data_IF_499427284625
#
_entry.id   IF_499427284625
#
_cell.length_a   1.000
_cell.length_b   1.000
_cell.length_c   1.000
_cell.angle_alpha   90.00
_cell.angle_beta   90.00
_cell.angle_gamma   90.00
#
_symmetry.space_group_name_H-M   'P 1'
#
loop_
_entity.id
_entity.type
_entity.pdbx_description
1 polymer ?
#
# COMPACT_ATOMS: atom_id res chain seq x y z
N UNK A 1 -25.47 18.83 9.16
CA UNK A 1 -26.87 17.35 9.27
C UNK A 1 -26.21 16.78 7.93
N UNK A 2 -25.73 15.51 8.02
CA UNK A 2 -25.19 14.29 6.65
C UNK A 2 -26.90 13.91 6.86
N UNK A 3 -26.52 13.29 5.59
CA UNK A 3 -28.16 12.65 5.21
C UNK A 3 -27.94 11.74 4.05
N UNK A 4 -28.96 10.61 3.51
CA UNK A 4 -28.51 9.91 2.54
C UNK A 4 -28.21 10.53 0.47
N UNK A 5 -28.50 12.02 0.74
CA UNK A 5 -28.40 12.50 -0.58
C UNK A 5 -27.39 13.89 -0.53
N UNK A 6 -26.68 14.03 0.96
CA UNK A 6 -26.17 15.61 0.45
C UNK A 6 -26.06 16.00 2.49
N UNK A 7 -25.57 17.23 2.60
CA UNK A 7 -25.06 17.72 3.79
C UNK A 7 -26.30 19.48 3.70
N UNK A 8 -26.92 19.18 4.70
CA UNK A 8 -27.42 20.42 4.85
C UNK A 8 -26.75 21.18 6.19
N UNK A 9 -26.78 22.62 5.52
CA UNK A 9 -26.00 23.36 6.54
C UNK A 9 -27.19 24.16 7.30
N UNK A 10 -27.03 24.28 8.09
CA UNK A 10 -27.81 24.99 8.78
C UNK A 10 -27.38 26.27 9.54
N UNK A 11 -27.95 27.25 9.58
CA UNK A 11 -27.44 29.27 10.11
C UNK A 11 -28.43 29.21 11.32
N UNK A 12 -27.41 29.02 12.72
CA UNK A 12 -28.18 29.02 14.02
C UNK A 12 -28.90 30.44 13.82
N UNK A 13 -28.05 31.62 13.48
CA UNK A 13 -28.98 32.63 13.58
C UNK A 13 -29.75 33.10 12.86
N UNK A 14 -29.87 33.19 11.51
CA UNK A 14 -31.10 33.22 10.59
C UNK A 14 -32.20 32.37 10.52
N UNK A 15 -31.99 30.82 10.80
CA UNK A 15 -32.48 29.51 10.80
C UNK A 15 -32.73 29.24 9.43
N UNK A 16 -31.88 29.86 8.83
CA UNK A 16 -31.80 29.22 7.48
C UNK A 16 -31.04 27.62 6.93
N UNK A 17 -31.93 27.29 6.32
CA UNK A 17 -30.90 25.49 5.80
C UNK A 17 -31.00 25.40 4.49
N UNK A 18 -29.21 25.63 4.25
CA UNK A 18 -29.11 25.07 3.06
C UNK A 18 -28.58 23.81 2.46
N UNK A 19 -29.19 23.46 1.23
CA UNK A 19 -28.96 21.67 1.23
C UNK A 19 -28.06 21.73 0.00
N UNK A 20 -26.64 20.72 0.37
CA UNK A 20 -25.48 20.63 -0.63
C UNK A 20 -25.32 19.13 -1.34
N UNK A 21 -25.68 19.10 -2.25
CA UNK A 21 -25.79 17.61 -3.13
C UNK A 21 -24.43 17.13 -3.63
N UNK A 22 -23.59 18.47 -3.97
CA UNK A 22 -22.74 18.82 -5.18
C UNK A 22 -21.61 19.49 -4.12
N UNK A 23 -19.97 19.16 -4.22
CA UNK A 23 -19.19 19.90 -4.23
C UNK A 23 -18.37 19.92 -4.81
N UNK A 24 -17.72 21.22 -5.42
CA UNK A 24 -17.13 20.95 -6.87
C UNK A 24 -18.05 20.10 -7.90
N UNK A 25 -17.09 19.59 -8.28
CA UNK A 25 -17.51 18.37 -9.42
C UNK A 25 -18.21 16.96 -8.66
N UNK A 26 -17.84 16.92 -7.41
CA UNK A 26 -18.42 15.59 -6.45
C UNK A 26 -19.87 15.82 -6.06
N UNK A 27 -20.44 14.85 -7.19
CA UNK A 27 -21.86 14.65 -6.28
C UNK A 27 -21.94 13.78 -5.43
N UNK A 28 -23.03 13.86 -4.45
CA UNK A 28 -23.63 12.66 -2.93
C UNK A 28 -24.59 12.15 -3.61
N UNK A 29 -24.36 10.89 -4.18
CA UNK A 29 -25.45 9.82 -4.35
C UNK A 29 -25.31 9.15 -3.49
N UNK A 30 -24.54 8.90 -2.87
CA UNK A 30 -24.65 7.89 -1.27
C UNK A 30 -24.42 8.40 -0.08
N UNK A 31 -24.94 7.89 1.00
CA UNK A 31 -25.40 7.94 2.46
C UNK A 31 -23.75 8.18 2.93
N UNK A 32 -23.89 9.76 3.49
CA UNK A 32 -22.82 10.13 4.46
C UNK A 32 -23.16 9.33 5.72
N UNK A 33 -22.21 8.07 6.17
CA UNK A 33 -21.89 7.89 7.13
C UNK A 33 -21.60 8.15 8.57
N UNK A 34 -20.47 9.35 8.48
CA UNK A 34 -20.27 10.13 9.45
C UNK A 34 -19.38 11.58 9.28
N UNK A 35 -19.33 12.68 9.57
CA UNK A 35 -18.77 13.83 9.13
C UNK A 35 -17.87 14.08 10.44
N UNK A 36 -16.67 15.37 10.13
CA UNK A 36 -16.01 15.73 11.17
C UNK A 36 -15.49 17.12 10.42
N UNK A 37 -15.29 18.18 11.82
CA UNK A 37 -14.55 19.05 11.02
C UNK A 37 -13.08 19.17 11.82
N UNK A 38 -12.31 19.25 10.93
CA UNK A 38 -10.63 18.80 11.28
C UNK A 38 -10.37 20.09 12.38
N UNK A 39 -8.98 20.10 13.02
CA UNK A 39 -8.33 21.20 13.58
C UNK A 39 -8.16 22.65 12.58
N UNK A 40 -8.16 22.38 11.01
CA UNK A 40 -7.68 22.97 9.90
C UNK A 40 -8.88 23.39 9.83
N UNK A 41 -10.24 23.06 9.94
CA UNK A 41 -11.31 23.72 9.51
C UNK A 41 -11.93 23.24 8.32
N UNK A 42 -11.26 22.04 8.12
CA UNK A 42 -11.59 21.23 6.47
C UNK A 42 -12.71 20.10 7.05
N UNK A 43 -14.10 20.44 6.47
CA UNK A 43 -15.11 19.26 6.46
C UNK A 43 -14.96 18.05 5.57
N UNK A 44 -14.60 16.61 6.86
CA UNK A 44 -14.19 15.34 6.43
C UNK A 44 -16.14 14.70 6.42
N UNK A 45 -16.24 14.05 5.10
CA UNK A 45 -17.07 13.12 4.89
C UNK A 45 -16.65 11.95 4.45
N UNK A 46 -17.46 10.73 5.11
CA UNK A 46 -17.21 9.56 5.45
C UNK A 46 -18.71 8.72 4.67
N UNK A 47 -18.33 8.60 3.40
CA UNK A 47 -19.34 8.16 2.50
C UNK A 47 -19.97 6.47 2.05
N UNK A 48 -20.62 6.60 1.64
CA UNK A 48 -21.50 5.06 1.44
C UNK A 48 -21.12 4.52 -0.09
N UNK A 49 -19.83 4.53 -0.46
CA UNK A 49 -19.80 4.49 -1.88
C UNK A 49 -18.41 5.70 -2.95
N UNK A 50 -18.89 6.78 -2.38
CA UNK A 50 -17.71 7.69 -2.47
C UNK A 50 -16.82 8.06 -1.93
N UNK A 51 -16.23 7.22 -0.90
CA UNK A 51 -14.66 7.13 -0.78
C UNK A 51 -14.63 8.65 0.39
N UNK A 52 -13.27 8.83 1.35
CA UNK A 52 -13.19 9.82 1.93
C UNK A 52 -13.50 11.01 1.03
N UNK A 53 -14.36 12.29 1.36
CA UNK A 53 -13.92 13.31 1.05
C UNK A 53 -14.00 14.49 1.83
N UNK A 54 -12.85 15.18 1.58
CA UNK A 54 -12.28 16.40 2.23
C UNK A 54 -12.93 17.81 1.34
N UNK A 55 -13.91 18.59 2.36
CA UNK A 55 -14.36 19.88 1.45
C UNK A 55 -13.08 20.69 2.75
N UNK A 56 -12.68 21.51 1.83
CA UNK A 56 -11.67 22.75 2.18
C UNK A 56 -12.90 23.86 3.14
N UNK A 57 -12.42 25.09 4.33
CA UNK A 57 -12.81 25.76 4.62
C UNK A 57 -14.10 26.93 4.29
N UNK A 58 -13.14 26.87 2.74
CA UNK A 58 -14.36 28.11 2.41
C UNK A 58 -15.24 27.08 1.14
N UNK A 59 -15.37 25.69 1.11
CA UNK A 59 -16.03 25.16 0.37
C UNK A 59 -15.46 24.89 -0.69
N UNK A 60 -14.98 25.27 -1.40
CA UNK A 60 -14.11 26.22 -2.76
C UNK A 60 -13.18 24.10 -3.26
N UNK A 61 -12.52 23.91 -2.21
CA UNK A 61 -11.75 22.92 -2.24
C UNK A 61 -12.27 21.49 -1.83
N UNK A 62 -12.08 20.85 -2.87
CA UNK A 62 -12.56 19.65 -3.02
C UNK A 62 -11.88 18.18 -3.28
N UNK A 63 -11.97 17.53 -2.51
CA UNK A 63 -11.38 15.97 -2.99
C UNK A 63 -11.18 14.78 -2.24
N UNK A 64 -11.28 13.48 -3.00
CA UNK A 64 -12.25 12.46 -3.15
C UNK A 64 -11.20 11.45 -2.85
N UNK A 65 -10.64 10.85 -1.78
CA UNK A 65 -9.99 9.41 -1.80
C UNK A 65 -10.60 8.43 -1.71
N UNK A 66 -10.31 7.61 -2.72
CA UNK A 66 -10.90 6.51 -3.29
C UNK A 66 -10.44 5.29 -3.63
N UNK A 67 -10.63 4.26 -4.03
CA UNK A 67 -9.67 2.69 -4.76
C UNK A 67 -8.80 3.30 -5.73
N UNK A 68 -8.75 4.33 -5.99
CA UNK A 68 -7.84 4.52 -6.98
C UNK A 68 -6.51 5.33 -6.26
N UNK A 69 -6.83 5.86 -4.77
CA UNK A 69 -5.85 6.42 -3.81
C UNK A 69 -5.53 5.15 -2.86
N UNK A 70 -5.66 3.89 -3.87
CA UNK A 70 -5.51 2.49 -3.13
C UNK A 70 -5.96 2.06 -1.46
N UNK A 71 -7.21 2.65 -1.49
CA UNK A 71 -8.01 2.35 -0.74
C UNK A 71 -8.73 0.79 -1.02
N UNK A 72 -9.25 0.12 -0.26
CA UNK A 72 -9.78 -1.41 -0.45
C UNK A 72 -10.91 -1.16 -0.75
N UNK A 73 -11.62 -0.05 -0.41
CA UNK A 73 -13.48 0.09 -0.69
C UNK A 73 -13.52 1.79 -0.56
N UNK A 74 -14.17 1.79 -1.54
CA UNK A 74 -15.02 3.93 -1.40
C UNK A 74 -15.86 3.37 0.02
N UNK A 75 -16.20 2.86 0.31
CA UNK A 75 -17.12 2.64 1.31
C UNK A 75 -16.42 3.02 2.89
N UNK A 76 -16.35 4.40 3.61
CA UNK A 76 -15.81 4.69 4.77
C UNK A 76 -16.73 4.06 5.90
N UNK A 77 -16.60 3.70 6.79
CA UNK A 77 -16.69 3.59 7.99
C UNK A 77 -16.78 4.39 9.02
N UNK A 78 -15.90 5.21 9.71
CA UNK A 78 -15.84 5.45 10.61
C UNK A 78 -14.60 6.79 10.51
N UNK A 79 -14.42 7.93 10.62
CA UNK A 79 -13.48 9.02 11.17
C UNK A 79 -13.15 9.34 12.58
N UNK A 80 -11.77 9.84 12.56
CA UNK A 80 -11.65 10.30 13.82
C UNK A 80 -10.06 11.43 13.37
N UNK A 81 -10.08 12.24 14.17
CA UNK A 81 -8.46 13.12 13.71
C UNK A 81 -7.69 13.09 15.16
N UNK A 82 -6.81 12.49 14.76
CA UNK A 82 -5.46 12.64 15.93
C UNK A 82 -5.08 14.04 16.94
N UNK A 83 -3.95 13.90 17.54
CA UNK A 83 -3.44 15.03 18.11
C UNK A 83 -2.30 16.09 17.10
N UNK A 84 -1.93 15.03 16.18
CA UNK A 84 -1.10 15.71 15.35
C UNK A 84 -1.65 16.32 13.99
N UNK A 85 -3.41 16.11 13.94
CA UNK A 85 -3.67 16.45 12.80
C UNK A 85 -4.22 15.35 11.94
N UNK A 86 -3.72 14.35 11.79
CA UNK A 86 -3.96 13.39 10.73
C UNK A 86 -5.58 13.04 10.81
N UNK A 87 -5.85 12.41 9.75
CA UNK A 87 -7.33 11.56 9.56
C UNK A 87 -6.89 10.60 9.48
N UNK A 88 -7.68 9.63 10.98
CA UNK A 88 -7.85 8.24 10.37
C UNK A 88 -9.39 7.65 10.87
N UNK A 89 -9.71 6.81 9.42
CA UNK A 89 -10.69 6.23 9.07
C UNK A 89 -10.83 4.72 8.57
N UNK A 90 -11.98 4.19 8.87
CA UNK A 90 -12.17 2.44 8.46
C UNK A 90 -13.01 2.72 7.26
N UNK A 91 -12.45 1.63 6.43
CA UNK A 91 -13.13 0.80 5.68
C UNK A 91 -13.90 -0.55 6.32
N UNK A 92 -14.71 -1.27 5.65
CA UNK A 92 -15.16 -2.54 6.21
C UNK A 92 -13.88 -3.23 6.94
N UNK A 93 -13.11 -3.20 5.99
CA UNK A 93 -12.03 -4.45 6.30
C UNK A 93 -10.49 -3.99 6.54
N UNK A 94 -10.32 -2.44 6.64
CA UNK A 94 -9.26 -1.60 6.98
C UNK A 94 -8.85 -0.67 7.56
N UNK A 95 -8.15 0.05 8.38
CA UNK A 95 -7.65 1.19 9.43
C UNK A 95 -7.03 1.77 8.13
N UNK A 96 -7.12 3.12 8.48
CA UNK A 96 -6.39 3.59 7.39
C UNK A 96 -5.98 5.19 8.09
N UNK A 97 -4.69 5.75 7.99
CA UNK A 97 -4.47 7.22 8.08
C UNK A 97 -4.02 8.24 7.47
N UNK A 98 -4.86 9.05 6.93
CA UNK A 98 -4.43 10.27 5.61
C UNK A 98 -3.03 10.83 6.64
N UNK A 99 -1.72 11.00 6.05
CA UNK A 99 -1.03 12.12 6.62
C UNK A 99 -1.31 13.97 5.55
N UNK A 100 -2.34 14.18 5.86
CA UNK A 100 -2.51 15.74 5.31
C UNK A 100 -1.63 16.73 5.12
N UNK A 101 -0.30 16.58 5.82
CA UNK A 101 0.87 17.58 5.58
C UNK A 101 1.55 16.83 3.89
N UNK A 102 1.64 15.75 4.16
CA UNK A 102 2.10 14.94 3.08
C UNK A 102 1.15 14.26 1.76
N UNK A 103 -0.09 14.95 1.89
CA UNK A 103 -0.79 13.67 1.02
C UNK A 103 -0.83 12.38 0.94
N UNK A 104 -0.53 11.70 2.00
CA UNK A 104 -0.15 10.26 2.27
C UNK A 104 -1.15 9.39 2.82
N UNK A 105 -1.89 8.47 2.32
CA UNK A 105 -3.04 7.63 2.80
C UNK A 105 -1.82 6.30 3.08
N UNK A 106 -1.91 5.66 4.59
CA UNK A 106 -1.17 4.29 5.16
C UNK A 106 -2.08 3.67 5.86
N UNK A 107 -1.79 2.42 5.64
CA UNK A 107 -2.79 1.33 6.32
C UNK A 107 -2.30 0.92 7.18
N UNK A 108 -3.10 0.91 8.38
CA UNK A 108 -2.75 1.17 9.61
C UNK A 108 -2.32 -0.76 9.52
N UNK A 109 -2.49 -1.80 9.10
CA UNK A 109 -1.79 -2.94 8.80
C UNK A 109 0.04 -2.85 8.91
N UNK A 110 0.06 -1.68 8.09
CA UNK A 110 1.36 -1.49 8.03
C UNK A 110 2.00 -1.33 9.07
N UNK A 111 1.87 -0.90 10.52
CA UNK A 111 2.45 -0.20 11.22
C UNK A 111 1.69 -0.69 12.64
N UNK A 112 0.62 -1.42 12.84
CA UNK A 112 -0.19 -2.12 13.99
C UNK A 112 -0.06 -3.20 13.02
N UNK A 113 0.53 -4.24 14.15
CA UNK A 113 0.24 -5.77 13.81
C UNK A 113 -1.08 -6.47 14.19
N UNK A 114 -2.15 -5.93 13.58
CA UNK A 114 -3.38 -6.48 14.04
C UNK A 114 -4.57 -6.47 12.92
N UNK A 115 -4.43 -7.98 12.75
CA UNK A 115 -5.70 -7.91 11.77
C UNK A 115 -7.29 -7.81 12.95
N UNK A 116 -8.00 -6.62 12.60
CA UNK A 116 -9.15 -6.85 13.15
C UNK A 116 -10.65 -7.05 12.84
N UNK A 117 -10.97 -8.01 12.32
CA UNK A 117 -12.32 -8.14 11.79
C UNK A 117 -12.85 -7.21 10.72
N UNK A 118 -14.09 -6.90 11.15
CA UNK A 118 -14.63 -5.89 10.47
C UNK A 118 -14.99 -4.52 11.38
N UNK A 119 -14.81 -3.63 10.55
CA UNK A 119 -14.90 -2.40 11.02
C UNK A 119 -16.49 -2.21 11.19
N UNK A 120 -16.80 -1.52 12.66
CA UNK A 120 -18.23 -1.33 12.63
C UNK A 120 -18.61 0.72 11.82
N UNK A 121 -19.78 0.49 11.68
CA UNK A 121 -20.02 2.40 11.04
C UNK A 121 -20.42 3.18 12.21
N UNK A 122 -19.75 4.10 12.10
CA UNK A 122 -20.11 5.42 13.24
C UNK A 122 -19.34 4.99 14.59
N UNK A 123 -18.79 3.78 14.91
CA UNK A 123 -18.19 3.15 15.80
C UNK A 123 -16.22 3.59 16.05
N UNK A 124 -16.46 4.62 16.17
CA UNK A 124 -14.65 5.42 16.56
C UNK A 124 -14.81 6.63 17.64
N UNK A 125 -14.41 6.57 18.82
CA UNK A 125 -13.81 7.42 19.69
C UNK A 125 -12.49 7.85 19.67
N UNK A 126 -12.57 9.41 19.85
CA UNK A 126 -10.74 9.80 20.19
C UNK A 126 -10.81 9.93 22.00
N UNK A 127 -10.18 8.92 22.89
CA UNK A 127 -10.12 9.38 23.65
C UNK A 127 -8.96 10.55 24.56
N UNK A 128 -9.27 10.96 25.98
CA UNK A 128 -8.77 12.09 26.17
C UNK A 128 -7.41 11.99 26.46
N UNK A 129 -6.70 11.23 26.58
CA UNK A 129 -5.57 10.36 26.85
C UNK A 129 -4.48 10.54 24.95
N UNK A 130 -5.65 10.87 24.01
CA UNK A 130 -5.11 11.15 22.87
C UNK A 130 -4.98 9.41 22.05
N UNK A 131 -5.52 8.45 22.69
CA UNK A 131 -5.52 7.48 22.31
C UNK A 131 -7.28 7.30 21.38
N UNK A 132 -7.12 6.86 20.02
CA UNK A 132 -8.10 6.23 19.38
C UNK A 132 -8.30 4.62 19.35
N UNK A 133 -9.67 5.01 19.24
CA UNK A 133 -10.57 3.83 19.25
C UNK A 133 -11.67 3.26 18.71
N UNK A 134 -11.16 2.55 17.80
CA UNK A 134 -12.63 1.85 16.65
C UNK A 134 -13.31 0.80 17.07
N UNK A 135 -14.45 0.41 17.32
CA UNK A 135 -15.29 -0.59 17.36
C UNK A 135 -15.32 -1.50 15.82
N UNK A 136 -15.05 -2.89 16.39
CA UNK A 136 -15.31 -3.72 15.19
C UNK A 136 -15.91 -4.79 15.81
N UNK A 137 -16.52 -5.91 14.89
CA UNK A 137 -17.08 -7.29 15.08
C UNK A 137 -16.62 -7.85 16.18
N UNK A 138 -15.12 -7.87 16.58
CA UNK A 138 -14.98 -8.86 17.42
C UNK A 138 -14.51 -7.94 18.46
N UNK A 139 -14.77 -6.90 18.80
CA UNK A 139 -14.34 -5.76 19.95
C UNK A 139 -14.01 -4.60 19.58
N UNK A 140 -13.02 -4.00 20.58
CA UNK A 140 -12.17 -2.66 20.11
C UNK A 140 -10.96 -2.73 20.34
N UNK A 141 -10.70 -2.45 18.96
CA UNK A 141 -9.29 -1.45 18.75
C UNK A 141 -9.09 -0.54 19.19
N UNK A 142 -8.03 -0.68 20.37
CA UNK A 142 -7.95 0.85 20.96
C UNK A 142 -6.00 0.91 21.06
N UNK A 143 -5.47 2.38 20.59
CA UNK A 143 -4.02 2.25 20.55
C UNK A 143 -3.54 4.01 20.21
N UNK A 144 -2.61 3.85 20.54
CA UNK A 144 -2.29 5.46 20.60
C UNK A 144 -1.21 5.91 19.51
N UNK A 145 -2.01 6.81 18.49
CA UNK A 145 -1.85 6.89 17.14
C UNK A 145 -0.32 7.19 17.27
N UNK A 146 0.95 6.84 16.88
CA UNK A 146 2.23 7.02 16.61
C UNK A 146 3.01 6.32 15.02
N UNK A 147 2.77 7.55 13.96
CA UNK A 147 3.14 7.36 13.31
C UNK A 147 4.83 7.68 12.79
N UNK A 148 5.75 6.68 12.85
CA UNK A 148 6.73 6.96 12.76
C UNK A 148 6.93 6.20 11.24
N UNK A 149 7.07 6.93 9.64
CA UNK A 149 7.33 6.96 9.21
C UNK A 149 8.95 6.85 8.64
N UNK A 150 10.00 7.11 9.85
CA UNK A 150 11.33 7.00 9.45
C UNK A 150 11.91 6.71 8.65
N UNK A 151 13.28 7.03 8.35
CA UNK A 151 14.32 6.69 7.46
C UNK A 151 14.62 4.80 7.89
N UNK A 152 13.95 3.99 7.06
CA UNK A 152 14.10 2.37 7.87
C UNK A 152 15.79 1.88 7.29
N UNK A 153 16.49 1.23 8.27
CA UNK A 153 17.31 0.70 8.05
C UNK A 153 17.30 -0.18 6.61
N UNK A 154 18.46 0.00 5.96
CA UNK A 154 18.65 -0.83 4.59
C UNK A 154 18.04 -2.38 4.93
N UNK A 155 17.24 -3.17 3.97
CA UNK A 155 17.27 -3.68 4.06
C UNK A 155 17.81 -5.36 3.02
N UNK A 156 17.86 -6.26 3.35
CA UNK A 156 18.30 -7.20 2.56
C UNK A 156 17.43 -7.99 1.59
N UNK A 157 17.78 -7.52 0.44
CA UNK A 157 17.23 -8.72 -0.58
C UNK A 157 17.49 -9.73 -0.74
N UNK A 158 16.66 -10.84 -0.33
CA UNK A 158 17.48 -12.14 -0.56
C UNK A 158 16.36 -12.96 -2.25
N UNK A 159 17.31 -13.80 -2.94
CA UNK A 159 16.51 -14.61 -3.77
C UNK A 159 16.18 -16.08 -3.32
N UNK A 160 14.98 -16.48 -3.13
CA UNK A 160 14.80 -17.03 -2.45
C UNK A 160 14.45 -18.44 -3.55
N UNK A 161 13.89 -18.75 -4.87
CA UNK A 161 14.29 -20.29 -5.33
C UNK A 161 14.64 -19.45 -6.84
N UNK A 162 15.21 -20.08 -7.61
CA UNK A 162 15.40 -19.87 -9.18
C UNK A 162 14.84 -21.62 -10.05
N UNK A 163 13.77 -21.46 -10.47
CA UNK A 163 12.95 -22.89 -11.32
C UNK A 163 13.71 -22.42 -12.42
N UNK A 164 14.10 -23.58 -13.61
CA UNK A 164 13.79 -24.11 -14.74
C UNK A 164 12.27 -24.68 -15.12
N UNK A 165 11.91 -23.50 -16.13
CA UNK A 165 10.45 -24.18 -16.43
C UNK A 165 9.83 -23.83 -15.01
N UNK A 166 9.30 -25.10 -14.30
CA UNK A 166 8.30 -24.87 -13.46
C UNK A 166 8.82 -25.98 -11.94
N UNK A 167 10.54 -25.91 -12.46
CA UNK A 167 11.27 -27.14 -11.24
C UNK A 167 12.26 -26.15 -10.58
N UNK A 168 11.72 -26.49 -9.29
CA UNK A 168 13.31 -25.68 -8.28
C UNK A 168 14.23 -26.12 -8.60
N UNK A 169 15.72 -25.43 -9.01
CA UNK A 169 16.68 -26.17 -8.81
C UNK A 169 17.71 -26.20 -7.65
N UNK A 170 17.94 -27.27 -7.32
CA UNK A 170 18.58 -27.81 -5.87
C UNK A 170 19.94 -27.23 -5.70
N UNK A 171 20.77 -26.62 -4.49
CA UNK A 171 21.75 -26.53 -4.93
C UNK A 171 22.75 -28.08 -4.19
N UNK A 172 23.77 -28.04 -4.68
CA UNK A 172 24.82 -28.58 -4.55
C UNK A 172 24.76 -30.18 -4.57
N UNK A 173 23.57 -30.26 -5.75
CA UNK A 173 23.49 -31.55 -6.29
C UNK A 173 24.88 -32.00 -7.58
N UNK A 174 24.90 -33.00 -7.86
CA UNK A 174 25.55 -33.12 -9.09
C UNK A 174 25.13 -32.96 -10.25
N UNK A 175 25.72 -31.96 -10.94
CA UNK A 175 25.19 -31.86 -12.39
C UNK A 175 23.97 -30.99 -12.38
N UNK A 176 23.78 -30.06 -10.67
CA UNK A 176 23.22 -28.78 -10.79
C UNK A 176 23.33 -27.52 -11.29
N UNK A 177 23.13 -27.08 -11.94
CA UNK A 177 23.46 -25.29 -12.23
C UNK A 177 23.90 -24.25 -10.82
N UNK A 178 23.35 -24.44 -9.98
CA UNK A 178 23.88 -24.11 -8.60
C UNK A 178 24.61 -24.87 -7.61
N UNK A 179 25.55 -24.75 -7.55
CA UNK A 179 26.65 -24.78 -6.59
C UNK A 179 26.61 -24.37 -5.00
N UNK A 180 25.66 -23.33 -4.89
CA UNK A 180 25.67 -22.73 -3.69
C UNK A 180 24.29 -22.39 -3.52
N UNK A 181 23.12 -22.01 -2.51
CA UNK A 181 22.19 -21.25 -2.46
C UNK A 181 22.08 -20.64 -3.67
N UNK A 182 20.57 -20.34 -4.04
CA UNK A 182 20.38 -19.15 -5.10
C UNK A 182 20.78 -17.56 -4.39
N UNK A 183 20.66 -17.77 -3.21
CA UNK A 183 21.02 -16.37 -2.15
C UNK A 183 22.29 -16.25 -2.42
N UNK A 184 23.24 -17.23 -2.38
CA UNK A 184 24.79 -16.97 -2.26
C UNK A 184 25.22 -17.16 -3.90
N UNK A 185 23.99 -16.94 -4.66
CA UNK A 185 24.95 -16.98 -6.14
C UNK A 185 25.12 -15.77 -6.77
N UNK A 186 25.70 -15.24 -7.65
CA UNK A 186 26.26 -14.09 -8.09
C UNK A 186 26.04 -14.70 -9.26
N UNK A 187 26.32 -15.57 -10.25
CA UNK A 187 26.03 -16.02 -11.51
C UNK A 187 25.50 -17.19 -11.75
N UNK A 188 25.17 -17.36 -13.14
CA UNK A 188 24.19 -18.31 -13.42
C UNK A 188 24.52 -18.77 -14.94
N UNK A 189 24.86 -20.20 -14.97
CA UNK A 189 25.19 -20.20 -16.24
C UNK A 189 24.27 -21.38 -17.03
N UNK A 190 23.54 -21.12 -18.16
CA UNK A 190 22.37 -21.88 -18.59
C UNK A 190 22.79 -22.34 -20.23
N UNK A 191 22.21 -23.56 -20.19
CA UNK A 191 22.35 -24.04 -21.68
C UNK A 191 21.46 -23.49 -22.58
N UNK A 192 21.45 -23.14 -23.99
CA UNK A 192 20.71 -22.32 -24.81
C UNK A 192 19.29 -23.72 -24.39
N UNK A 193 19.17 -24.64 -24.26
CA UNK A 193 17.62 -25.21 -24.37
C UNK A 193 17.34 -25.03 -22.93
N UNK A 194 17.99 -24.31 -22.15
CA UNK A 194 17.63 -23.82 -20.42
C UNK A 194 17.49 -22.37 -20.36
N UNK A 195 16.69 -21.75 -21.65
CA UNK A 195 16.38 -20.19 -22.22
C UNK A 195 14.75 -19.46 -21.39
N UNK A 196 14.14 -20.45 -20.38
CA UNK A 196 12.48 -20.10 -19.80
C UNK A 196 13.24 -20.87 -18.37
N UNK A 197 13.00 -19.71 -17.21
CA UNK A 197 13.19 -19.45 -16.10
C UNK A 197 12.25 -18.45 -15.35
N UNK A 198 12.01 -19.45 -13.68
CA UNK A 198 11.67 -17.85 -12.82
C UNK A 198 12.70 -17.45 -11.99
N UNK A 199 12.39 -16.41 -11.26
CA UNK A 199 13.43 -15.96 -9.85
C UNK A 199 12.24 -15.09 -8.99
N UNK A 200 12.35 -16.14 -7.69
CA UNK A 200 11.68 -16.12 -6.43
C UNK A 200 12.51 -15.20 -5.62
N UNK A 201 12.22 -13.77 -4.84
CA UNK A 201 12.61 -13.02 -3.83
C UNK A 201 11.47 -12.52 -3.10
N UNK A 202 12.45 -11.99 -2.07
CA UNK A 202 11.89 -11.14 -0.88
C UNK A 202 12.85 -10.61 -0.52
N UNK A 203 12.73 -9.23 0.38
CA UNK A 203 13.32 -8.59 1.40
C UNK A 203 13.21 -9.46 2.60
N UNK A 204 14.21 -8.81 3.48
CA UNK A 204 14.33 -9.66 4.69
C UNK A 204 13.91 -8.22 5.62
N UNK A 205 12.67 -7.95 6.18
CA UNK A 205 11.98 -6.90 7.35
C UNK A 205 11.23 -7.46 7.84
N UNK A 206 11.86 -7.82 9.37
CA UNK A 206 10.86 -8.55 10.44
C UNK A 206 9.89 -7.41 10.97
N UNK A 207 9.95 -5.84 11.06
CA UNK A 207 9.30 -4.94 11.27
C UNK A 207 8.00 -4.54 10.51
N UNK A 208 8.62 -4.62 9.47
CA UNK A 208 6.98 -4.11 8.11
C UNK A 208 6.99 -4.65 7.25
N UNK A 209 6.90 -5.55 6.92
CA UNK A 209 6.89 -6.52 5.36
C UNK A 209 6.17 -6.25 4.36
N UNK A 210 4.95 -5.16 4.61
CA UNK A 210 4.13 -4.82 3.81
C UNK A 210 4.79 -3.35 2.96
N UNK A 211 5.42 -3.10 3.51
CA UNK A 211 5.93 -1.80 3.20
C UNK A 211 6.73 -1.52 2.10
N UNK A 212 7.12 -2.62 1.55
CA UNK A 212 8.28 -2.73 0.64
C UNK A 212 7.24 -2.88 -0.63
N UNK A 213 7.99 -1.99 -1.85
CA UNK A 213 7.30 -1.82 -3.33
C UNK A 213 8.75 -2.29 -3.75
N UNK A 214 8.59 -3.38 -4.97
CA UNK A 214 9.38 -4.13 -5.85
C UNK A 214 10.23 -3.26 -7.05
N UNK A 215 11.24 -3.02 -7.76
CA UNK A 215 11.10 -2.97 -9.04
C UNK A 215 12.27 -3.65 -9.58
N UNK A 216 11.79 -4.26 -10.49
CA UNK A 216 12.92 -5.60 -11.37
C UNK A 216 12.79 -5.10 -12.16
N UNK A 217 14.04 -5.03 -13.43
CA UNK A 217 14.03 -5.67 -14.90
C UNK A 217 15.14 -7.09 -15.57
N UNK A 218 15.22 -7.20 -16.15
CA UNK A 218 16.10 -8.09 -16.83
C UNK A 218 16.88 -7.32 -18.37
N UNK A 219 18.34 -6.99 -17.59
CA UNK A 219 19.09 -5.87 -18.70
C UNK A 219 19.54 -6.72 -19.90
N UNK A 220 19.45 -6.10 -20.94
CA UNK A 220 19.46 -7.04 -22.28
C UNK A 220 18.30 -7.49 -23.17
N UNK A 221 17.09 -7.80 -22.05
CA UNK A 221 15.93 -8.30 -22.43
C UNK A 221 14.84 -6.86 -21.97
N UNK A 222 14.41 -6.34 -21.73
CA UNK A 222 13.66 -4.78 -21.17
C UNK A 222 14.21 -4.08 -20.32
N UNK A 223 14.10 -2.63 -20.70
CA UNK A 223 14.84 -1.43 -20.30
C UNK A 223 13.87 -1.20 -19.24
N UNK A 224 13.16 -0.68 -19.46
CA UNK A 224 12.06 -0.42 -18.56
C UNK A 224 11.90 -1.73 -17.21
N UNK A 225 11.95 -0.95 -15.97
CA UNK A 225 11.36 -1.21 -14.92
C UNK A 225 10.10 -1.83 -14.66
N UNK A 226 9.71 -3.21 -14.26
CA UNK A 226 8.80 -3.22 -13.80
C UNK A 226 8.40 -3.34 -12.04
N UNK A 227 7.19 -3.11 -11.81
CA UNK A 227 6.84 -2.68 -10.60
C UNK A 227 5.99 -3.86 -9.93
N UNK A 228 6.26 -4.04 -8.72
CA UNK A 228 5.09 -4.77 -7.54
C UNK A 228 5.36 -4.71 -6.25
N UNK A 229 3.59 -4.36 -5.82
CA UNK A 229 3.48 -4.31 -4.63
C UNK A 229 3.29 -6.11 -3.68
N UNK A 230 2.81 -6.72 -4.43
CA UNK A 230 2.60 -7.81 -3.86
C UNK A 230 3.48 -9.42 -4.54
N UNK A 231 3.40 -8.98 -5.85
CA UNK A 231 4.19 -10.32 -6.50
C UNK A 231 5.96 -10.59 -6.36
N UNK A 232 6.37 -11.41 -6.27
CA UNK A 232 7.35 -11.80 -5.45
C UNK A 232 8.39 -12.74 -6.31
N UNK A 233 7.85 -13.17 -7.71
CA UNK A 233 8.11 -14.15 -8.34
C UNK A 233 7.91 -13.35 -9.87
N UNK A 234 9.20 -13.57 -10.97
CA UNK A 234 9.03 -13.21 -11.77
C UNK A 234 9.85 -14.30 -12.86
N UNK A 235 9.08 -14.36 -13.93
CA UNK A 235 9.70 -15.41 -15.11
C UNK A 235 10.06 -14.93 -16.27
N UNK A 236 11.02 -15.44 -17.23
CA UNK A 236 12.03 -15.18 -18.54
C UNK A 236 11.24 -16.52 -19.15
N UNK A 237 10.72 -16.13 -20.61
CA UNK A 237 10.35 -17.60 -21.21
C UNK A 237 11.10 -17.07 -22.26
N UNK A 238 11.73 -18.31 -23.11
CA UNK A 238 12.23 -17.84 -24.89
C UNK A 238 13.34 -17.33 -24.95
N UNK A 239 14.07 -16.99 -24.29
CA UNK A 239 15.81 -15.84 -23.93
C UNK A 239 16.41 -16.03 -24.97
N UNK A 240 16.69 -15.74 -25.82
CA UNK A 240 17.88 -15.89 -26.61
C UNK A 240 19.22 -16.16 -25.74
N UNK A 241 20.07 -16.81 -26.66
CA UNK A 241 21.64 -16.78 -25.84
C UNK A 241 22.22 -15.50 -25.58
N UNK A 242 22.61 -15.56 -24.86
CA UNK A 242 23.45 -13.71 -24.51
C UNK A 242 23.79 -13.29 -23.23
N UNK A 243 23.86 -12.80 -22.35
CA UNK A 243 24.12 -11.95 -20.86
C UNK A 243 23.18 -11.22 -20.90
N UNK A 244 22.82 -11.69 -19.60
CA UNK A 244 21.90 -10.60 -18.58
C UNK A 244 22.24 -10.71 -17.34
N UNK A 245 21.28 -9.41 -16.83
CA UNK A 245 21.54 -8.92 -15.61
C UNK A 245 20.12 -8.83 -14.95
N UNK A 246 19.50 -9.75 -13.92
CA UNK A 246 18.63 -9.44 -13.32
C UNK A 246 19.06 -8.41 -12.51
N UNK A 247 18.22 -7.41 -12.27
CA UNK A 247 17.68 -6.36 -10.96
C UNK A 247 16.70 -6.57 -10.75
N UNK A 248 17.11 -5.90 -8.97
CA UNK A 248 16.03 -6.19 -7.92
C UNK A 248 16.07 -4.98 -6.96
N UNK A 249 15.25 -3.80 -7.02
CA UNK A 249 15.12 -2.57 -6.25
C UNK A 249 14.23 -2.91 -5.09
N UNK A 250 14.21 -2.49 -3.93
CA UNK A 250 13.44 -2.08 -2.92
C UNK A 250 13.12 -1.01 -2.41
N UNK A 251 11.73 -0.08 -2.34
CA UNK A 251 11.61 0.94 -1.49
C UNK A 251 10.67 0.78 -0.72
N UNK A 252 10.34 1.50 -0.22
CA UNK A 252 9.75 2.05 1.22
C UNK A 252 8.47 2.90 0.44
N UNK A 253 7.88 2.09 0.38
CA UNK A 253 6.11 2.55 -0.29
C UNK A 253 5.64 4.07 -0.03
N UNK A 254 5.72 4.78 0.81
CA UNK A 254 5.79 5.96 2.03
C UNK A 254 6.24 6.73 1.22
N UNK A 255 7.70 6.14 1.82
CA UNK A 255 8.72 7.55 1.43
C UNK A 255 9.35 7.96 -0.39
N UNK A 256 8.97 6.69 -0.79
CA UNK A 256 9.73 6.14 -1.92
C UNK A 256 11.42 5.96 -1.82
N UNK A 257 11.75 5.97 -0.82
CA UNK A 257 13.40 6.05 -0.67
C UNK A 257 13.71 4.46 -1.15
N UNK A 258 14.76 4.28 -1.83
CA UNK A 258 15.48 3.00 -1.62
C UNK A 258 15.87 2.58 -0.83
N UNK A 259 15.94 1.38 -0.30
CA UNK A 259 16.34 0.87 0.68
C UNK A 259 16.96 -0.83 0.39
N UNK A 260 16.89 -1.47 -0.40
CA UNK A 260 17.56 -2.64 -0.72
C UNK A 260 18.01 -2.49 -2.57
N UNK A 261 19.05 -3.12 -2.81
CA UNK A 261 19.39 -3.77 -4.54
C UNK A 261 20.19 -4.64 -4.07
N UNK A 262 19.82 -5.69 -5.39
CA UNK A 262 20.56 -6.85 -5.36
C UNK A 262 20.68 -6.98 -7.13
N UNK A 263 21.45 -8.11 -7.47
CA UNK A 263 21.15 -8.18 -8.85
C UNK A 263 22.22 -9.83 -9.23
N UNK A 264 21.91 -10.50 -10.00
CA UNK A 264 22.23 -11.49 -10.19
C UNK A 264 22.60 -12.10 -12.32
N UNK A 265 23.66 -12.07 -12.21
CA UNK A 265 24.51 -12.18 -14.10
C UNK A 265 23.72 -13.83 -13.90
N UNK A 266 23.11 -13.88 -15.44
CA UNK A 266 22.92 -14.82 -16.15
C UNK A 266 23.39 -14.90 -17.63
N UNK A 267 24.02 -16.09 -17.90
CA UNK A 267 24.21 -16.43 -19.14
C UNK A 267 23.93 -17.22 -19.89
N UNK A 268 23.56 -17.11 -20.89
CA UNK A 268 22.81 -18.45 -21.76
C UNK A 268 23.12 -18.47 -23.23
N UNK A 269 24.44 -19.87 -22.81
CA UNK A 269 25.12 -20.14 -23.76
C UNK A 269 25.05 -19.93 -24.92
N UNK A 270 25.25 -20.03 -26.12
CA UNK A 270 25.14 -20.64 -27.58
C UNK A 270 25.01 -21.80 -27.71
N UNK A 271 24.40 -22.72 -28.83
CA UNK A 271 23.98 -23.92 -28.74
C UNK A 271 25.65 -25.10 -29.03
N UNK A 272 26.29 -24.00 -29.74
CA UNK A 272 27.70 -24.88 -30.10
C UNK A 272 29.06 -23.76 -29.80
#
# INVERSE_FOLDING_TARGET
>A
IAGCSGLAVFDKKSGDTQWHQTFGDISLHYPIRCLMQSSSGDIWLATDGEGLIRVGPDGKEVHAYTVDDNLVSNSINSLLEDNEGRIWFSTEKELYCLDCSRDIIISANDFLDVSWGYYNPNAALKLKNGCLAFGTAEGVLSFLPSLDLGTHAPVELILTDFKLLYESVKAGMKGSLLQTNINDTRKIDLKYNQNSFSISFSAINFAVPHRIRYEYRLENHNEEWEHSNSVRNVSYMNLSSGKYVFRLRAFDKYTGQQVGERSLDIVIHNPY
#
